data_IF_004104342989
#
_entry.id   IF_004104342989
#
_cell.length_a   1.000
_cell.length_b   1.000
_cell.length_c   1.000
_cell.angle_alpha   90.00
_cell.angle_beta   90.00
_cell.angle_gamma   90.00
#
_symmetry.space_group_name_H-M   'P 1'
#
loop_
_entity.id
_entity.type
_entity.pdbx_description
1 polymer ?
#
# COMPACT_ATOMS: atom_id res chain seq x y z
N UNK A 1 -5.34 -20.16 10.07
CA UNK A 1 -5.83 -20.34 9.02
C UNK A 1 -6.89 -20.16 8.69
N UNK A 2 -7.52 -18.74 8.11
CA UNK A 2 -8.82 -18.40 7.91
C UNK A 2 -9.12 -19.32 7.33
N UNK A 3 -10.57 -19.88 7.10
CA UNK A 3 -11.11 -21.14 6.39
C UNK A 3 -11.90 -20.00 5.86
N UNK A 4 -11.74 -20.11 4.46
CA UNK A 4 -12.42 -18.92 3.36
C UNK A 4 -14.25 -19.24 2.99
N UNK A 5 -14.39 -20.45 3.67
CA UNK A 5 -15.42 -21.11 3.69
C UNK A 5 -16.89 -20.21 4.89
N UNK A 6 -15.97 -19.01 5.53
CA UNK A 6 -16.75 -18.53 6.67
C UNK A 6 -17.06 -17.71 6.61
N UNK A 7 -18.02 -17.31 7.33
CA UNK A 7 -19.17 -15.72 6.76
C UNK A 7 -17.96 -14.72 7.07
N UNK A 8 -17.31 -14.56 7.54
CA UNK A 8 -16.31 -13.74 8.28
C UNK A 8 -15.20 -13.13 6.98
N UNK A 9 -14.81 -14.51 6.22
CA UNK A 9 -13.75 -14.39 5.23
C UNK A 9 -14.79 -13.94 4.03
N UNK A 10 -15.53 -14.65 3.53
CA UNK A 10 -16.22 -14.14 2.92
C UNK A 10 -16.63 -13.01 3.05
N UNK A 11 -17.29 -12.21 4.01
CA UNK A 11 -17.65 -10.43 4.13
C UNK A 11 -16.12 -9.68 4.12
N UNK A 12 -15.14 -10.19 4.29
CA UNK A 12 -13.32 -9.52 4.05
C UNK A 12 -13.42 -9.46 2.72
N UNK A 13 -13.88 -10.59 1.87
CA UNK A 13 -13.92 -10.54 0.40
C UNK A 13 -14.37 -10.04 -0.48
N UNK A 14 -15.84 -9.92 -0.25
CA UNK A 14 -16.69 -9.04 -0.57
C UNK A 14 -16.45 -7.50 -0.30
N UNK A 15 -16.07 -6.99 0.81
CA UNK A 15 -15.51 -5.53 0.89
C UNK A 15 -14.60 -5.15 0.38
N UNK A 16 -13.63 -6.29 0.18
CA UNK A 16 -12.31 -5.81 -0.74
C UNK A 16 -12.91 -5.54 -2.26
N UNK A 17 -13.32 -6.47 -2.79
CA UNK A 17 -13.95 -6.36 -4.11
C UNK A 17 -14.69 -5.31 -4.14
N UNK A 18 -15.54 -4.67 -3.50
CA UNK A 18 -16.84 -3.68 -3.55
C UNK A 18 -15.82 -2.42 -3.39
N UNK A 19 -14.79 -2.39 -2.22
CA UNK A 19 -14.12 -0.92 -2.49
C UNK A 19 -13.30 -1.33 -3.72
N UNK A 20 -12.62 -1.83 -4.66
CA UNK A 20 -11.71 -1.93 -5.77
C UNK A 20 -13.17 -1.38 -7.08
N UNK A 21 -14.31 -2.54 -7.02
CA UNK A 21 -15.95 -1.63 -8.07
C UNK A 21 -15.99 -0.52 -7.81
N UNK A 22 -15.85 0.08 -6.34
CA UNK A 22 -16.39 1.85 -5.86
C UNK A 22 -15.54 2.93 -6.33
N UNK A 23 -14.03 2.09 -6.49
CA UNK A 23 -12.50 3.20 -6.60
C UNK A 23 -12.83 3.98 -7.84
N UNK A 24 -12.85 5.81 -7.47
CA UNK A 24 -12.45 6.13 -8.76
C UNK A 24 -11.81 6.20 -10.24
N UNK A 25 -10.17 5.66 -9.18
CA UNK A 25 -9.45 5.17 -10.14
C UNK A 25 -8.12 4.08 -9.08
N UNK A 26 -7.48 3.58 -10.08
CA UNK A 26 -6.29 2.96 -9.69
C UNK A 26 -4.86 3.45 -9.26
N UNK A 27 -4.09 3.39 -8.88
CA UNK A 27 -2.58 3.65 -8.73
C UNK A 27 -1.92 2.22 -8.66
N UNK A 28 -0.56 2.56 -9.63
CA UNK A 28 0.06 1.74 -9.78
C UNK A 28 1.37 2.51 -9.87
N UNK A 29 2.56 2.15 -8.36
CA UNK A 29 4.08 2.49 -8.71
C UNK A 29 5.03 1.55 -9.42
N UNK A 30 5.50 1.94 -10.16
CA UNK A 30 6.46 0.99 -11.17
C UNK A 30 7.89 1.15 -10.91
N UNK A 31 8.80 0.72 -11.09
CA UNK A 31 10.10 0.52 -10.81
C UNK A 31 10.86 -0.42 -12.03
N UNK A 32 11.45 0.01 -12.96
CA UNK A 32 12.71 -0.32 -13.99
C UNK A 32 13.44 -2.31 -13.32
N UNK A 33 13.15 -2.51 -11.84
CA UNK A 33 13.72 -3.26 -11.25
C UNK A 33 13.40 -3.52 -9.78
N UNK A 34 13.93 -4.79 -9.10
CA UNK A 34 13.16 -4.59 -7.86
C UNK A 34 14.69 -4.69 -6.89
N UNK A 35 15.75 -4.25 -7.06
CA UNK A 35 17.13 -3.33 -6.01
C UNK A 35 16.56 -3.02 -4.84
N UNK A 36 17.06 -3.29 -3.79
CA UNK A 36 17.24 -2.75 -2.21
C UNK A 36 17.16 -1.21 -2.69
N UNK A 37 17.78 -0.66 -3.72
CA UNK A 37 17.54 0.59 -3.91
C UNK A 37 16.15 1.16 -4.58
N UNK A 38 15.95 0.36 -5.96
CA UNK A 38 14.30 0.66 -6.17
C UNK A 38 13.18 0.36 -4.96
N UNK A 39 13.30 -0.50 -4.24
CA UNK A 39 11.98 -0.35 -3.17
C UNK A 39 12.56 0.59 -2.31
N UNK A 40 13.37 1.27 -1.47
CA UNK A 40 13.43 2.27 -0.86
C UNK A 40 13.25 3.54 -1.78
N UNK A 41 13.47 4.15 -3.00
CA UNK A 41 12.72 4.98 -4.13
C UNK A 41 11.53 4.64 -4.02
N UNK A 42 11.12 3.94 -4.02
CA UNK A 42 9.55 3.19 -4.14
C UNK A 42 8.71 3.81 -2.78
N UNK A 43 9.47 3.21 -1.66
CA UNK A 43 8.78 3.79 -0.42
C UNK A 43 8.88 5.56 -0.20
N UNK A 44 9.51 6.01 -0.94
CA UNK A 44 9.60 7.43 -0.68
C UNK A 44 8.93 8.06 -2.01
N UNK A 45 8.40 7.49 -2.93
CA UNK A 45 7.58 7.76 -4.00
C UNK A 45 5.83 7.68 -3.78
N UNK A 46 5.70 6.70 -2.69
CA UNK A 46 4.78 6.10 -2.60
C UNK A 46 4.28 7.39 -0.90
N UNK A 47 5.07 7.61 -0.15
CA UNK A 47 4.60 8.71 0.64
C UNK A 47 4.60 9.92 -0.63
N UNK A 48 5.45 10.36 -0.91
CA UNK A 48 4.87 11.42 -1.89
C UNK A 48 3.44 11.45 -2.50
N UNK A 49 3.04 10.56 -2.64
CA UNK A 49 1.79 10.33 -3.51
C UNK A 49 0.63 10.64 -2.73
N UNK A 50 1.03 9.92 -1.24
CA UNK A 50 -0.07 10.15 -0.49
C UNK A 50 -0.14 11.36 0.42
N UNK A 51 0.89 12.38 0.21
CA UNK A 51 0.58 13.49 0.75
C UNK A 51 0.08 14.66 -0.28
N UNK A 52 0.31 13.97 -1.58
CA UNK A 52 -0.04 15.08 -2.54
C UNK A 52 -1.33 14.68 -3.23
N UNK A 53 -2.07 13.62 -2.89
CA UNK A 53 -2.97 13.22 -2.67
C UNK A 53 -4.35 13.63 -1.80
N UNK A 54 -3.79 13.77 -0.33
CA UNK A 54 -4.51 14.39 0.21
C UNK A 54 -4.28 15.94 0.52
N UNK A 55 -3.99 16.00 -0.25
CA UNK A 55 -3.36 17.84 -0.26
C UNK A 55 -4.42 18.53 -1.24
N UNK A 56 -5.08 17.10 -2.64
CA UNK A 56 -5.62 17.32 -3.32
C UNK A 56 -7.12 17.31 -2.96
N UNK A 57 -7.15 16.64 -1.58
CA UNK A 57 -8.43 16.11 -1.23
C UNK A 57 -9.09 14.66 -1.41
N UNK A 58 -7.98 13.85 -1.87
CA UNK A 58 -7.92 12.36 -2.34
C UNK A 58 -7.82 11.43 -1.29
N UNK A 59 -8.66 10.28 -1.01
CA UNK A 59 -7.71 9.12 -0.68
C UNK A 59 -7.41 7.88 -0.99
N UNK A 60 -6.33 7.23 -0.61
CA UNK A 60 -5.43 6.57 -0.85
C UNK A 60 -5.80 5.36 -0.13
N UNK A 61 -6.23 3.96 -0.64
CA UNK A 61 -6.40 2.80 0.29
C UNK A 61 -5.36 1.93 -1.12
N UNK A 62 -4.21 1.74 0.15
CA UNK A 62 -3.55 0.10 -0.42
C UNK A 62 -3.82 -0.86 -0.83
N UNK A 63 -3.36 -1.66 -1.83
CA UNK A 63 -4.00 -2.99 -2.52
C UNK A 63 -3.05 -4.26 -2.70
N UNK A 64 -1.97 -4.46 -1.40
CA UNK A 64 -0.89 -5.21 -1.66
C UNK A 64 -1.01 -6.39 -1.76
N UNK A 65 -2.23 -7.13 -1.64
CA UNK A 65 -2.79 -8.62 -1.48
C UNK A 65 -1.83 -9.19 -2.35
N UNK A 66 -2.04 -9.17 -4.20
CA UNK A 66 -1.71 -9.21 -5.18
C UNK A 66 -0.18 -9.63 -5.40
N UNK A 67 0.64 -8.64 -4.73
CA UNK A 67 2.12 -8.11 -4.72
C UNK A 67 2.87 -9.24 -3.64
N UNK A 68 2.10 -10.15 -2.51
CA UNK A 68 2.84 -11.11 -2.05
C UNK A 68 3.15 -11.70 -2.32
N UNK A 69 4.50 -12.62 -2.40
CA UNK A 69 5.84 -13.56 -3.03
C UNK A 69 5.49 -14.79 -2.61
N UNK A 70 4.47 -15.51 -1.82
CA UNK A 70 4.24 -17.33 -1.61
C UNK A 70 3.55 -17.81 -2.41
N UNK A 71 3.67 -18.83 -2.21
CA UNK A 71 3.60 -19.75 -3.59
C UNK A 71 2.13 -19.44 -4.00
N UNK A 72 0.26 -19.34 -2.95
CA UNK A 72 -0.66 -19.42 -3.76
C UNK A 72 -0.74 -17.84 -4.23
N UNK A 73 -0.22 -16.81 -3.90
CA UNK A 73 -0.12 -15.55 -4.72
C UNK A 73 0.19 -15.51 -6.33
N UNK A 74 1.44 -16.93 -6.48
CA UNK A 74 2.17 -16.58 -7.38
C UNK A 74 1.44 -16.02 -8.62
N UNK A 75 -0.15 -16.79 -9.03
CA UNK A 75 -0.75 -16.49 -10.23
C UNK A 75 -1.14 -15.13 -10.40
N UNK A 76 -1.76 -14.77 -9.57
CA UNK A 76 -2.08 -13.26 -9.25
C UNK A 76 -0.69 -12.27 -9.63
N UNK A 77 0.00 -12.31 -8.72
CA UNK A 77 1.01 -11.59 -9.02
C UNK A 77 1.61 -11.71 -10.38
N UNK A 78 2.13 -12.63 -11.04
CA UNK A 78 2.07 -12.90 -12.06
C UNK A 78 1.47 -11.94 -13.54
N UNK A 79 -0.08 -12.00 -13.10
CA UNK A 79 -1.18 -11.46 -13.81
C UNK A 79 -1.33 -9.70 -13.86
N UNK A 80 -0.63 -9.41 -12.38
CA UNK A 80 -0.95 -7.62 -12.36
C UNK A 80 0.82 -6.96 -12.68
N UNK A 81 1.98 -8.25 -13.05
CA UNK A 81 3.06 -8.08 -13.45
C UNK A 81 3.16 -7.58 -14.44
N UNK A 82 2.19 -8.44 -15.55
CA UNK A 82 1.84 -8.80 -16.84
C UNK A 82 1.14 -7.39 -17.31
N UNK A 83 0.14 -7.29 -16.56
CA UNK A 83 -0.49 -5.97 -17.12
C UNK A 83 -0.07 -4.61 -16.59
N UNK A 84 1.00 -4.31 -15.60
CA UNK A 84 1.27 -2.90 -15.06
C UNK A 84 2.48 -2.75 -15.53
N UNK A 85 3.10 -3.99 -15.04
CA UNK A 85 4.83 -3.92 -15.26
C UNK A 85 5.46 -3.25 -16.32
N UNK A 86 6.43 -2.34 -17.12
CA UNK A 86 7.10 -2.52 -17.52
C UNK A 86 8.08 -3.57 -18.16
N UNK A 87 8.58 -3.90 -19.00
CA UNK A 87 9.49 -5.14 -19.56
C UNK A 87 10.64 -4.78 -18.88
N UNK A 88 11.01 -5.84 -18.15
CA UNK A 88 11.60 -6.20 -16.78
C UNK A 88 11.96 -5.86 -15.60
N UNK A 89 10.93 -4.18 -15.53
CA UNK A 89 10.15 -3.83 -14.26
C UNK A 89 9.21 -4.22 -13.31
N UNK A 90 8.87 -4.04 -12.12
CA UNK A 90 8.44 -4.26 -10.72
C UNK A 90 7.53 -3.96 -11.02
N UNK A 91 5.97 -4.42 -9.92
CA UNK A 91 5.10 -3.65 -9.62
C UNK A 91 5.19 -3.70 -8.17
N UNK A 92 5.44 -2.15 -7.55
CA UNK A 92 5.74 -1.82 -6.17
C UNK A 92 5.16 -2.01 -5.44
N UNK A 93 3.86 -1.36 -5.77
CA UNK A 93 2.51 -1.19 -4.74
C UNK A 93 1.30 -0.56 -5.52
N UNK A 94 0.28 -1.20 -5.49
CA UNK A 94 -0.99 -0.84 -5.95
C UNK A 94 -2.17 -0.02 -5.00
N UNK A 95 -2.84 0.91 -5.23
CA UNK A 95 -3.56 1.24 -4.46
C UNK A 95 -4.89 2.31 -5.17
N UNK A 96 -6.07 1.95 -4.59
CA UNK A 96 -7.52 2.89 -5.14
C UNK A 96 -7.40 4.25 -4.52
N UNK A 97 -7.84 4.71 -5.63
CA UNK A 97 -7.87 6.36 -5.21
C UNK A 97 -9.45 6.80 -5.08
N UNK A 98 -9.74 7.98 -4.48
CA UNK A 98 -11.28 8.17 -4.21
C UNK A 98 -11.21 9.19 -3.62
N UNK A 99 -12.46 9.68 -3.66
CA UNK A 99 -12.51 11.06 -2.60
C UNK A 99 -13.61 10.47 -1.29
N UNK A 100 -12.81 10.54 -0.47
CA UNK A 100 -13.12 9.75 1.56
C UNK A 100 -13.69 11.37 1.95
N UNK A 101 -13.97 10.80 3.25
CA UNK A 101 -14.02 11.64 4.69
C UNK A 101 -12.83 12.05 4.67
N UNK A 102 -12.69 13.33 5.77
CA UNK A 102 -11.23 13.46 6.30
C UNK A 102 -11.25 12.15 7.20
N UNK A 103 -10.03 11.45 7.23
CA UNK A 103 -9.76 10.67 8.61
C UNK A 103 -9.34 11.55 9.66
N UNK A 104 -9.90 11.62 10.63
CA UNK A 104 -9.12 11.96 12.30
C UNK A 104 -7.49 11.58 12.46
N UNK A 105 -6.81 12.80 12.82
CA UNK A 105 -5.62 12.86 12.77
C UNK A 105 -5.43 11.54 13.99
N UNK A 106 -4.71 10.70 13.85
CA UNK A 106 -4.23 9.41 14.66
C UNK A 106 -3.97 9.86 15.86
N UNK A 107 -3.39 9.78 16.90
CA UNK A 107 -2.63 9.71 18.32
C UNK A 107 -0.98 10.00 18.01
N UNK A 108 -0.39 10.16 18.46
CA UNK A 108 1.01 10.46 18.51
C UNK A 108 1.91 10.72 19.66
N UNK A 109 2.32 9.39 20.25
CA UNK A 109 3.42 10.08 21.70
C UNK A 109 4.14 11.31 21.67
N UNK A 110 4.05 11.93 22.81
CA UNK A 110 5.07 13.15 22.98
C UNK A 110 6.55 12.39 22.50
N UNK A 111 7.06 13.72 21.53
CA UNK A 111 7.98 13.08 21.29
C UNK A 111 9.20 12.80 22.00
N UNK A 112 9.43 13.83 23.50
CA UNK A 112 10.12 13.47 24.56
C UNK A 112 10.05 12.04 25.37
N UNK A 113 8.70 11.23 25.15
CA UNK A 113 8.73 9.77 25.25
C UNK A 113 9.49 9.13 24.58
N UNK A 114 9.68 8.95 23.44
CA UNK A 114 10.56 8.30 22.18
C UNK A 114 11.88 8.90 21.70
N UNK A 115 12.40 9.78 22.70
CA UNK A 115 13.84 10.52 22.82
C UNK A 115 14.59 9.52 23.64
N UNK A 116 15.71 8.85 23.36
CA UNK A 116 16.92 8.68 24.26
C UNK A 116 17.10 9.68 25.18
N UNK A 117 17.82 9.86 26.39
CA UNK A 117 18.33 11.06 26.48
C UNK A 117 20.18 11.15 26.04
N UNK A 118 20.44 11.86 25.48
CA UNK A 118 21.79 12.46 25.32
C UNK A 118 22.19 12.59 26.36
N UNK A 119 23.25 11.09 26.34
CA UNK A 119 24.87 10.88 27.40
C UNK A 119 25.47 12.16 27.02
N UNK A 120 25.42 13.63 27.86
CA UNK A 120 26.71 14.33 27.85
C UNK A 120 27.72 13.20 28.31
N UNK A 121 28.62 12.53 27.92
CA UNK A 121 29.98 12.44 28.19
C UNK A 121 30.90 13.81 27.96
N UNK A 122 30.69 13.93 29.44
CA UNK A 122 31.61 15.63 29.91
C UNK A 122 33.22 14.67 30.24
#
# INVERSE_FOLDING_TARGET
>A
SLDPTTMAAQGAIQGTVDAIASAAGLVVLTSGGNTRADQIVSGARWLQLNLAATGAGLGVRPVSQALQEYPEMAAPYAAIHDAYAPVGGTVQMLGLLGYASATPRTPRWPLETRMRPTSNNA
#
